data_IF_085981128361
#
_entry.id   IF_085981128361
#
_cell.length_a   1.000
_cell.length_b   1.000
_cell.length_c   1.000
_cell.angle_alpha   90.00
_cell.angle_beta   90.00
_cell.angle_gamma   90.00
#
_symmetry.space_group_name_H-M   'P 1'
#
loop_
_entity.id
_entity.type
_entity.pdbx_description
1 polymer ?
#
# COMPACT_ATOMS: atom_id res chain seq x y z
N UNK A 1 7.55 -41.28 48.41
CA UNK A 1 7.34 -42.04 49.58
C UNK A 1 8.64 -41.38 49.95
N UNK A 2 9.13 -40.14 50.14
CA UNK A 2 8.99 -39.58 51.98
C UNK A 2 10.44 -39.88 52.55
N UNK A 3 11.30 -39.24 52.44
CA UNK A 3 11.31 -38.07 53.51
C UNK A 3 12.54 -38.92 54.95
N UNK A 4 13.42 -37.88 54.85
CA UNK A 4 14.09 -37.79 56.33
C UNK A 4 15.16 -36.82 55.75
N UNK A 5 15.73 -35.53 56.21
CA UNK A 5 15.48 -34.47 57.47
C UNK A 5 15.91 -35.37 58.34
N UNK A 6 16.83 -34.71 59.23
CA UNK A 6 17.78 -33.36 59.60
C UNK A 6 19.11 -33.65 60.58
N UNK A 7 19.60 -32.90 60.61
CA UNK A 7 20.13 -31.89 61.79
C UNK A 7 21.81 -31.03 61.44
N UNK A 8 21.88 -29.74 61.55
CA UNK A 8 22.00 -29.25 62.47
C UNK A 8 23.07 -28.66 63.13
N UNK A 9 24.08 -27.50 62.78
CA UNK A 9 24.57 -26.55 64.12
C UNK A 9 25.50 -25.44 62.99
N UNK A 10 25.15 -24.19 63.46
CA UNK A 10 25.50 -22.92 63.61
C UNK A 10 26.65 -21.82 63.57
N UNK A 11 27.05 -20.87 62.91
CA UNK A 11 27.78 -19.78 62.79
C UNK A 11 27.10 -18.61 62.78
N UNK A 12 26.77 -18.16 63.71
CA UNK A 12 26.83 -16.63 64.02
C UNK A 12 28.06 -15.78 63.85
N UNK A 13 28.64 -14.66 63.69
CA UNK A 13 28.15 -13.16 63.75
C UNK A 13 29.30 -12.34 62.20
N UNK A 14 29.16 -11.14 61.95
CA UNK A 14 28.09 -10.09 62.66
C UNK A 14 27.77 -9.05 61.74
N UNK A 15 26.79 -8.52 61.70
CA UNK A 15 26.45 -7.32 61.32
C UNK A 15 26.87 -6.24 61.66
N UNK A 16 27.33 -5.56 60.38
CA UNK A 16 27.98 -4.30 60.14
C UNK A 16 27.80 -3.59 58.93
N UNK A 17 26.87 -2.26 59.03
CA UNK A 17 27.19 -1.39 58.21
C UNK A 17 26.28 -1.60 56.72
N UNK A 18 24.98 -1.13 57.37
CA UNK A 18 24.12 -0.35 56.71
C UNK A 18 24.87 0.74 55.54
N UNK A 19 24.62 1.14 54.58
CA UNK A 19 24.64 2.33 53.37
C UNK A 19 24.73 2.04 52.08
N UNK A 20 23.36 2.54 51.47
CA UNK A 20 22.97 2.75 50.37
C UNK A 20 23.38 3.82 50.33
N UNK A 21 23.06 4.42 48.62
CA UNK A 21 23.10 3.70 46.93
C UNK A 21 24.11 4.51 46.24
N UNK A 22 24.67 4.09 45.01
CA UNK A 22 24.37 4.66 43.89
C UNK A 22 24.18 3.21 42.66
N UNK A 23 23.76 4.26 41.10
CA UNK A 23 22.74 3.48 40.74
C UNK A 23 23.90 2.69 40.12
N UNK A 24 23.03 1.64 39.29
CA UNK A 24 23.53 0.84 38.10
C UNK A 24 23.84 1.34 36.94
N UNK A 25 24.89 1.36 36.32
CA UNK A 25 25.06 1.91 35.09
C UNK A 25 24.66 1.54 34.29
N UNK A 26 23.70 2.20 32.99
CA UNK A 26 23.16 1.58 32.17
C UNK A 26 23.74 0.95 30.46
N UNK A 27 23.12 -0.29 30.51
CA UNK A 27 23.75 -0.27 29.29
C UNK A 27 23.78 0.32 27.46
N UNK A 28 24.62 0.05 27.11
CA UNK A 28 24.40 1.40 25.69
C UNK A 28 23.26 1.15 24.81
N UNK A 29 22.22 1.95 24.69
CA UNK A 29 21.25 1.61 23.91
C UNK A 29 21.69 1.89 22.23
N UNK A 30 21.56 0.52 21.89
CA UNK A 30 21.58 0.21 20.26
C UNK A 30 20.49 1.68 19.75
N UNK A 31 20.62 2.26 19.15
CA UNK A 31 19.59 3.16 18.52
C UNK A 31 18.80 2.11 17.63
N UNK A 32 17.95 1.86 18.08
CA UNK A 32 17.15 0.87 17.38
C UNK A 32 16.99 1.91 15.84
N UNK A 33 17.10 1.56 14.48
CA UNK A 33 16.61 2.03 13.34
C UNK A 33 15.27 2.11 13.18
N UNK A 34 14.70 2.94 13.46
CA UNK A 34 13.06 3.28 13.43
C UNK A 34 13.16 3.05 11.50
N UNK A 35 12.87 1.86 11.05
CA UNK A 35 12.40 1.87 9.77
C UNK A 35 10.77 2.27 9.79
N UNK A 36 10.63 3.52 9.40
CA UNK A 36 8.98 4.34 9.52
C UNK A 36 9.11 3.86 7.87
N UNK A 37 7.74 2.72 8.23
CA UNK A 37 6.85 2.65 6.68
C UNK A 37 6.53 3.85 5.84
N UNK A 38 6.52 4.35 4.97
CA UNK A 38 6.36 5.05 3.85
C UNK A 38 4.77 5.41 4.38
N UNK A 39 4.29 6.71 4.62
CA UNK A 39 3.20 7.11 4.76
C UNK A 39 2.25 6.90 3.55
N UNK A 40 0.94 6.55 4.00
CA UNK A 40 0.24 6.60 2.65
C UNK A 40 0.01 7.93 1.86
N UNK A 41 0.33 8.90 2.16
CA UNK A 41 0.28 10.18 1.33
C UNK A 41 1.62 10.21 0.40
N UNK A 42 2.61 9.41 1.06
CA UNK A 42 3.72 9.35 0.12
C UNK A 42 3.49 8.62 -0.85
N UNK A 43 3.06 7.18 -0.46
CA UNK A 43 3.05 5.94 -1.68
C UNK A 43 1.81 6.72 -2.22
N UNK A 44 1.26 7.06 -2.12
CA UNK A 44 -0.32 8.20 -3.46
C UNK A 44 0.57 8.77 -4.22
N UNK A 45 1.20 9.74 -3.60
CA UNK A 45 2.42 10.78 -4.44
C UNK A 45 3.22 9.87 -5.72
N UNK A 46 3.90 8.77 -5.15
CA UNK A 46 4.96 8.62 -6.07
C UNK A 46 4.14 7.60 -6.94
N UNK A 47 3.16 7.10 -6.69
CA UNK A 47 1.95 6.28 -7.59
C UNK A 47 1.35 7.47 -8.21
N UNK A 48 0.59 8.71 -8.11
CA UNK A 48 0.12 9.30 -9.06
C UNK A 48 1.54 10.40 -10.09
N UNK A 49 2.60 10.24 -9.32
CA UNK A 49 3.63 10.47 -10.80
C UNK A 49 3.96 9.13 -11.38
N UNK A 50 3.42 8.20 -11.25
CA UNK A 50 3.96 7.44 -12.21
C UNK A 50 3.02 6.93 -13.20
N UNK A 51 1.44 7.03 -12.84
CA UNK A 51 0.41 7.20 -13.29
C UNK A 51 0.28 8.25 -14.45
N UNK A 52 1.02 9.58 -14.19
CA UNK A 52 1.16 10.74 -15.06
C UNK A 52 2.09 10.42 -16.36
N UNK A 53 3.51 9.68 -15.84
CA UNK A 53 4.19 9.19 -16.96
C UNK A 53 3.59 8.07 -17.61
N UNK A 54 2.54 7.15 -17.29
CA UNK A 54 1.53 5.98 -17.99
C UNK A 54 0.84 7.40 -18.92
N UNK A 55 0.16 7.64 -18.13
CA UNK A 55 -0.53 8.70 -19.16
C UNK A 55 -0.14 9.76 -20.24
N UNK A 56 1.13 10.16 -20.27
CA UNK A 56 1.90 10.34 -21.53
C UNK A 56 2.82 9.81 -22.32
N UNK A 57 2.91 8.60 -21.90
CA UNK A 57 3.65 7.27 -22.71
C UNK A 57 2.28 7.03 -23.67
N UNK A 58 1.18 7.02 -23.22
CA UNK A 58 -0.08 6.68 -23.52
C UNK A 58 -0.75 7.76 -24.56
N UNK A 59 0.15 8.97 -24.28
CA UNK A 59 -0.96 10.39 -25.52
C UNK A 59 -1.90 10.87 -24.78
N UNK A 60 -2.61 9.95 -22.65
CA UNK A 60 -3.82 10.44 -22.71
C UNK A 60 -3.89 12.08 -22.36
N UNK A 61 -5.17 11.77 -22.29
CA UNK A 61 -5.44 13.82 -21.89
C UNK A 61 -5.30 13.92 -20.56
N UNK A 62 -4.97 14.70 -19.66
CA UNK A 62 -5.57 15.56 -18.54
C UNK A 62 -7.12 15.27 -17.99
N UNK A 63 -7.83 15.20 -18.52
CA UNK A 63 -9.13 14.71 -18.07
C UNK A 63 -9.32 13.85 -17.97
N UNK A 64 -8.68 12.55 -18.42
CA UNK A 64 -8.41 10.97 -18.60
C UNK A 64 -7.67 10.85 -16.96
N UNK A 65 -6.80 11.50 -17.07
CA UNK A 65 -5.94 11.00 -15.82
C UNK A 65 -6.67 11.17 -14.31
N UNK A 66 -6.99 12.47 -14.27
CA UNK A 66 -8.01 13.04 -13.22
C UNK A 66 -9.34 12.21 -12.94
N UNK A 67 -9.82 11.72 -14.27
CA UNK A 67 -10.86 10.76 -14.10
C UNK A 67 -10.37 9.49 -13.42
N UNK A 68 -9.39 8.64 -13.95
CA UNK A 68 -8.57 7.88 -13.49
C UNK A 68 -8.23 7.63 -12.06
N UNK A 69 -8.12 8.64 -11.27
CA UNK A 69 -7.44 9.15 -9.71
C UNK A 69 -8.79 9.71 -9.27
N UNK A 70 -9.88 9.98 -9.99
CA UNK A 70 -11.38 10.04 -9.17
C UNK A 70 -11.96 8.57 -8.94
N UNK A 71 -11.28 7.78 -9.65
CA UNK A 71 -12.03 6.39 -9.47
C UNK A 71 -11.34 5.65 -8.48
N UNK A 72 -9.76 5.96 -8.51
CA UNK A 72 -9.02 5.01 -7.25
C UNK A 72 -9.72 5.70 -6.27
N UNK A 73 -9.74 7.04 -5.78
CA UNK A 73 -10.04 7.99 -4.63
C UNK A 73 -11.36 6.95 -4.27
N UNK A 74 -12.74 7.22 -4.89
CA UNK A 74 -13.80 6.61 -4.74
C UNK A 74 -13.54 4.91 -4.44
N UNK A 75 -12.94 4.57 -4.87
CA UNK A 75 -12.54 2.72 -4.56
C UNK A 75 -12.07 2.75 -3.23
N UNK A 76 -10.95 3.62 -3.13
CA UNK A 76 -10.30 3.51 -1.45
C UNK A 76 -11.35 4.10 -0.67
N UNK A 77 -12.11 5.11 -0.69
CA UNK A 77 -13.19 5.25 -0.04
C UNK A 77 -13.71 3.99 0.94
N UNK A 78 -14.12 3.21 -0.35
CA UNK A 78 -14.90 2.35 -0.17
C UNK A 78 -14.26 0.95 0.88
N UNK A 79 -12.85 1.01 0.89
CA UNK A 79 -12.17 -0.05 1.49
C UNK A 79 -12.24 0.32 2.98
N UNK A 80 -12.24 -1.04 4.29
CA UNK A 80 -12.10 -1.02 4.91
C UNK A 80 -10.43 -0.84 5.82
N UNK A 81 -9.82 -1.56 4.65
CA UNK A 81 -8.11 -1.91 5.03
C UNK A 81 -7.71 -1.33 3.75
N UNK A 82 -6.49 -0.42 3.84
CA UNK A 82 -5.84 -0.04 2.75
C UNK A 82 -5.01 -1.42 1.93
N UNK A 83 -5.15 -1.33 0.50
CA UNK A 83 -4.76 -2.77 -0.25
C UNK A 83 -3.19 -2.35 -0.48
N UNK A 84 -2.57 -3.63 -0.29
CA UNK A 84 -1.17 -3.50 -0.43
C UNK A 84 -0.47 -2.99 -1.72
N UNK A 85 0.77 -2.56 -1.70
CA UNK A 85 1.64 -1.28 -2.44
C UNK A 85 1.26 -1.97 -3.95
N UNK A 86 1.40 -3.36 -4.58
CA UNK A 86 1.70 -4.13 -5.34
C UNK A 86 -0.02 -4.05 -5.80
N UNK A 87 -1.34 -4.13 -5.19
CA UNK A 87 -2.40 -4.14 -5.71
C UNK A 87 -2.97 -3.03 -5.50
N UNK A 88 -2.22 -1.27 -5.33
CA UNK A 88 -2.56 -0.23 -5.51
C UNK A 88 -2.21 0.47 -6.80
N UNK A 89 -1.35 -0.36 -7.26
CA UNK A 89 -0.51 -0.46 -8.81
C UNK A 89 -1.55 -0.85 -9.99
N UNK A 90 -1.64 -1.86 -9.53
CA UNK A 90 -2.98 -2.82 -10.14
C UNK A 90 -4.12 -1.78 -10.42
N UNK A 91 -4.97 -1.41 -9.06
CA UNK A 91 -5.93 -0.74 -9.22
C UNK A 91 -5.89 0.18 -9.73
N UNK A 92 -5.17 1.31 -10.07
CA UNK A 92 -4.63 2.22 -10.69
C UNK A 92 -4.92 2.39 -11.84
N UNK A 93 -3.40 1.34 -12.63
CA UNK A 93 -4.06 1.03 -14.24
C UNK A 93 -5.40 0.81 -14.54
N UNK A 94 -6.19 0.12 -13.76
CA UNK A 94 -7.45 -0.64 -14.13
C UNK A 94 -8.29 0.83 -14.22
N UNK A 95 -8.24 1.82 -13.11
CA UNK A 95 -8.55 3.04 -13.13
C UNK A 95 -8.50 3.82 -14.37
N UNK A 96 -7.35 4.18 -14.43
CA UNK A 96 -6.89 4.90 -15.81
C UNK A 96 -7.40 4.13 -17.05
N UNK A 97 -7.14 2.89 -17.06
CA UNK A 97 -8.04 1.88 -18.56
C UNK A 97 -9.51 2.19 -18.49
N UNK A 98 -10.19 2.37 -17.50
CA UNK A 98 -11.44 2.72 -17.24
C UNK A 98 -12.06 3.78 -17.83
N UNK A 99 -11.12 4.77 -17.38
CA UNK A 99 -11.11 6.41 -17.58
C UNK A 99 -10.65 6.56 -18.79
N UNK A 100 -9.70 6.28 -19.65
CA UNK A 100 -9.61 5.83 -20.88
C UNK A 100 -10.61 5.35 -22.13
N UNK A 101 -11.07 4.40 -21.10
CA UNK A 101 -12.42 3.84 -22.25
C UNK A 101 -13.39 4.72 -22.24
N UNK A 102 -13.84 5.56 -21.38
CA UNK A 102 -15.30 6.65 -21.38
C UNK A 102 -14.39 8.28 -22.14
N UNK A 103 -13.62 8.55 -21.94
CA UNK A 103 -13.15 9.72 -22.19
C UNK A 103 -12.43 9.77 -23.55
N UNK A 104 -11.65 8.71 -24.21
CA UNK A 104 -10.81 8.45 -25.36
C UNK A 104 -10.95 7.70 -25.74
N UNK A 105 -12.25 7.08 -26.85
CA UNK A 105 -12.43 6.33 -27.28
C UNK A 105 -11.94 5.77 -28.35
N UNK A 106 -10.90 6.63 -28.99
CA UNK A 106 -10.19 7.04 -30.14
C UNK A 106 -9.19 6.00 -29.29
N UNK A 107 -8.68 6.08 -28.55
CA UNK A 107 -7.49 5.35 -27.95
C UNK A 107 -7.53 4.36 -26.86
N UNK A 108 -7.30 3.05 -27.42
CA UNK A 108 -7.82 1.78 -27.26
C UNK A 108 -6.59 0.85 -27.05
N UNK A 109 -5.87 0.75 -25.73
CA UNK A 109 -4.61 -0.04 -25.95
C UNK A 109 -5.37 -1.57 -25.56
N UNK A 110 -5.22 -2.43 -25.58
CA UNK A 110 -5.52 -4.11 -25.41
C UNK A 110 -4.65 -4.10 -23.61
N UNK A 111 -5.71 -5.28 -23.03
CA UNK A 111 -4.82 -5.63 -22.18
C UNK A 111 -3.85 -6.48 -22.04
N UNK A 112 -3.35 -6.63 -23.29
CA UNK A 112 -2.02 -6.73 -22.85
C UNK A 112 -0.75 -5.91 -22.77
N UNK A 113 -1.28 -4.52 -23.64
CA UNK A 113 -0.95 -3.22 -23.64
C UNK A 113 -0.48 -2.65 -22.06
N UNK A 114 -1.79 -2.85 -21.60
CA UNK A 114 -1.98 -2.70 -19.92
C UNK A 114 -1.25 -3.56 -19.16
N UNK A 115 -1.17 -4.57 -18.97
CA UNK A 115 -0.38 -5.69 -18.24
C UNK A 115 1.05 -5.09 -18.56
N UNK A 116 1.68 -4.68 -20.13
CA UNK A 116 2.73 -4.24 -20.07
C UNK A 116 3.58 -3.21 -19.58
N UNK A 117 2.49 -2.14 -18.89
CA UNK A 117 3.40 -0.93 -18.56
C UNK A 117 3.88 -0.98 -17.14
N UNK A 118 3.27 -1.83 -16.31
CA UNK A 118 3.81 -2.27 -15.21
C UNK A 118 4.92 -3.46 -14.88
N UNK A 119 5.95 -3.16 -15.31
CA UNK A 119 7.16 -4.18 -15.08
C UNK A 119 7.98 -4.41 -14.11
N UNK A 120 8.69 -5.53 -14.04
CA UNK A 120 9.86 -5.75 -12.81
C UNK A 120 11.10 -4.49 -13.68
N UNK A 121 11.54 -3.83 -12.60
CA UNK A 121 12.87 -3.42 -13.00
C UNK A 121 14.21 -3.99 -13.63
N UNK A 122 13.99 -5.74 -12.45
CA UNK A 122 14.97 -6.13 -12.39
C UNK A 122 15.09 -7.30 -13.70
N UNK A 123 14.09 -7.67 -14.54
CA UNK A 123 14.03 -8.61 -14.93
C UNK A 123 13.14 -8.27 -16.36
N UNK A 124 12.75 -6.95 -16.44
CA UNK A 124 11.86 -6.33 -17.87
C UNK A 124 10.31 -6.96 -18.09
N UNK A 125 10.09 -7.98 -17.23
CA UNK A 125 8.75 -8.69 -16.96
C UNK A 125 7.89 -8.20 -16.56
N UNK A 126 6.46 -8.06 -16.68
CA UNK A 126 5.45 -7.95 -16.69
C UNK A 126 4.90 -7.97 -15.46
N UNK A 127 4.44 -7.34 -14.18
CA UNK A 127 4.53 -7.42 -13.05
C UNK A 127 3.03 -8.44 -12.82
N UNK A 128 2.00 -8.29 -14.14
CA UNK A 128 0.32 -8.42 -13.53
C UNK A 128 0.38 -9.36 -15.07
N UNK A 129 -0.69 -10.06 -14.64
CA UNK A 129 -1.51 -11.32 -15.87
C UNK A 129 -2.41 -10.38 -16.28
N UNK A 130 -2.90 -10.49 -17.47
CA UNK A 130 -4.24 -10.23 -18.33
C UNK A 130 -5.15 -10.65 -16.99
N UNK A 131 -5.35 -11.55 -16.60
CA UNK A 131 -6.44 -12.29 -15.66
C UNK A 131 -6.51 -11.60 -14.40
N UNK A 132 -5.18 -10.72 -13.96
CA UNK A 132 -5.24 -9.73 -12.64
C UNK A 132 -5.90 -8.70 -13.50
N UNK A 133 -6.33 -8.02 -14.40
CA UNK A 133 -6.44 -6.82 -14.80
C UNK A 133 -8.20 -7.03 -15.03
N UNK A 134 -8.97 -8.48 -15.22
CA UNK A 134 -10.15 -8.62 -15.94
C UNK A 134 -10.42 -8.33 -14.04
N UNK A 135 -10.15 -9.67 -13.17
CA UNK A 135 -10.30 -9.51 -11.67
C UNK A 135 -10.14 -7.86 -11.50
N UNK A 136 -9.17 -7.24 -11.24
CA UNK A 136 -9.66 -6.19 -10.40
C UNK A 136 -10.30 -5.08 -11.29
N UNK A 137 -10.47 -5.12 -12.65
CA UNK A 137 -11.73 -4.51 -12.92
C UNK A 137 -13.32 -5.11 -12.62
N UNK A 138 -13.38 -6.07 -12.45
CA UNK A 138 -14.30 -6.88 -11.85
C UNK A 138 -14.67 -6.23 -10.61
N UNK A 139 -13.58 -6.15 -9.64
CA UNK A 139 -13.85 -5.83 -8.04
C UNK A 139 -14.00 -4.08 -8.51
N UNK A 140 -13.65 -3.64 -9.34
CA UNK A 140 -13.16 -2.24 -9.26
C UNK A 140 -14.97 -1.69 -9.58
N UNK A 141 -15.48 -2.50 -10.34
CA UNK A 141 -16.86 -2.21 -10.60
C UNK A 141 -17.69 -2.66 -9.76
N UNK A 142 -17.77 -3.78 -9.01
CA UNK A 142 -18.96 -4.75 -7.94
C UNK A 142 -18.76 -3.30 -7.34
N UNK A 143 -17.40 -2.72 -6.52
CA UNK A 143 -16.99 -1.78 -5.35
C UNK A 143 -17.77 -0.37 -5.77
N UNK A 144 -17.34 0.11 -6.95
CA UNK A 144 -18.46 0.88 -7.01
C UNK A 144 -19.88 0.88 -7.40
N UNK A 145 -20.93 0.23 -6.88
CA UNK A 145 -22.19 -0.11 -7.34
C UNK A 145 -22.36 -0.48 -9.00
N UNK A 146 -21.29 -1.05 -9.44
CA UNK A 146 -22.00 -1.18 -11.41
C UNK A 146 -21.13 -0.16 -12.27
N UNK A 147 -20.93 -0.47 -13.31
CA UNK A 147 -20.67 0.36 -14.53
C UNK A 147 -21.56 1.80 -14.90
N UNK A 148 -22.42 2.06 -14.41
CA UNK A 148 -23.27 2.80 -14.38
C UNK A 148 -22.62 4.34 -13.62
N UNK A 149 -21.90 3.88 -12.49
CA UNK A 149 -21.46 4.42 -11.14
C UNK A 149 -20.06 5.21 -12.01
N UNK A 150 -19.35 3.71 -12.36
CA UNK A 150 -18.02 4.19 -12.91
C UNK A 150 -17.82 4.93 -14.12
N UNK A 151 -18.59 5.13 -15.16
CA UNK A 151 -18.84 5.93 -16.40
C UNK A 151 -19.32 6.85 -15.84
N UNK A 152 -20.50 7.37 -15.05
CA UNK A 152 -20.31 8.62 -14.33
C UNK A 152 -19.24 9.92 -13.58
N UNK A 153 -18.48 9.11 -13.28
CA UNK A 153 -17.44 9.58 -12.24
C UNK A 153 -16.23 10.10 -13.49
N UNK A 154 -15.92 9.22 -14.55
CA UNK A 154 -15.38 9.66 -15.42
C UNK A 154 -15.66 11.09 -15.83
N UNK A 155 -17.29 10.96 -16.70
CA UNK A 155 -18.01 11.76 -17.05
C UNK A 155 -18.30 13.29 -16.42
N UNK A 156 -17.66 12.83 -15.04
CA UNK A 156 -17.58 14.22 -14.15
C UNK A 156 -17.03 15.19 -14.26
N UNK A 157 -15.66 15.03 -14.65
CA UNK A 157 -14.33 15.42 -14.93
C UNK A 157 -14.16 16.70 -16.44
N UNK A 158 -14.93 16.60 -17.51
CA UNK A 158 -15.22 16.93 -18.80
C UNK A 158 -16.13 18.20 -18.78
N UNK A 159 -17.01 18.12 -17.16
CA UNK A 159 -17.76 19.83 -16.97
C UNK A 159 -16.68 20.24 -16.02
N UNK A 160 -15.99 20.31 -15.83
CA UNK A 160 -14.98 21.03 -14.80
C UNK A 160 -14.00 21.47 -15.83
N UNK A 161 -13.95 21.88 -17.01
CA UNK A 161 -13.24 22.14 -17.42
C UNK A 161 -13.71 23.44 -18.51
#
# INVERSE_FOLDING_TARGET
>A
MCESQISEKPRQLPQDLQEQPSAPDSPPHEPAVTSSSPSTAAVRCVLLGWLSEVADWLQLGGPTLVAGVRLLDAFLEKQSLRPPDSLLQLLALTCLAEATRAGEPHIRPSLHEWASLAVNPATGEPLYEIEDFKRMRSLLVATLDGETKVARLCAAVEHCN
#
